data_IF_318866628804
#
_entry.id   IF_318866628804
#
_cell.length_a   1.000
_cell.length_b   1.000
_cell.length_c   1.000
_cell.angle_alpha   90.00
_cell.angle_beta   90.00
_cell.angle_gamma   90.00
#
_symmetry.space_group_name_H-M   'P 1'
#
loop_
_entity.id
_entity.type
_entity.pdbx_description
1 polymer ?
#
# COMPACT_ATOMS: atom_id res chain seq x y z
N UNK A 1 8.43 8.13 14.22
CA UNK A 1 9.93 8.79 14.12
C UNK A 1 9.79 10.01 13.14
N UNK A 2 10.61 10.74 13.72
CA UNK A 2 10.92 12.52 13.22
C UNK A 2 12.08 12.49 12.48
N UNK A 3 11.85 12.77 11.04
CA UNK A 3 13.51 13.56 10.21
C UNK A 3 13.94 11.85 9.30
N UNK A 4 12.72 10.61 9.79
CA UNK A 4 13.46 9.62 8.64
C UNK A 4 12.73 9.45 7.48
N UNK A 5 13.85 9.41 6.18
CA UNK A 5 13.38 9.32 5.28
C UNK A 5 12.99 8.06 4.66
N UNK A 6 14.30 7.24 5.33
CA UNK A 6 14.53 5.51 4.51
C UNK A 6 14.60 4.81 5.96
N UNK A 7 13.60 4.11 5.88
CA UNK A 7 14.11 2.76 6.76
C UNK A 7 14.58 1.48 6.11
N UNK A 8 15.96 1.68 5.96
CA UNK A 8 17.09 0.27 6.01
C UNK A 8 16.38 -0.68 5.76
N UNK A 9 17.39 -1.76 4.93
CA UNK A 9 16.75 -3.20 4.78
C UNK A 9 16.82 -4.15 6.42
N UNK A 10 15.55 -4.78 6.81
CA UNK A 10 15.50 -5.36 8.22
C UNK A 10 15.46 -4.46 9.35
N UNK A 11 15.21 -3.32 8.80
CA UNK A 11 15.39 -2.42 10.28
C UNK A 11 14.52 -2.75 11.39
N UNK A 12 13.64 -3.19 11.19
CA UNK A 12 12.72 -3.60 12.39
C UNK A 12 12.29 -5.09 12.20
N UNK A 13 12.75 -6.42 11.44
CA UNK A 13 12.72 -7.13 11.20
C UNK A 13 12.36 -8.03 12.50
N UNK A 14 11.23 -8.88 12.86
CA UNK A 14 10.94 -9.47 13.35
C UNK A 14 10.73 -8.62 15.03
N UNK A 15 10.28 -7.48 14.78
CA UNK A 15 10.58 -6.66 16.38
C UNK A 15 8.85 -6.85 16.62
N UNK A 16 9.43 -7.50 17.63
CA UNK A 16 8.09 -7.92 18.56
C UNK A 16 7.16 -6.66 19.29
N UNK A 17 7.83 -5.93 19.49
CA UNK A 17 7.23 -4.59 20.42
C UNK A 17 6.69 -3.35 19.58
N UNK A 18 7.36 -3.38 18.09
CA UNK A 18 6.44 -2.45 17.49
C UNK A 18 4.92 -2.51 16.46
N UNK A 19 4.12 -1.69 17.64
CA UNK A 19 2.60 -1.79 17.61
C UNK A 19 1.98 -0.94 16.05
N UNK A 20 3.17 0.30 15.79
CA UNK A 20 2.19 1.23 15.07
C UNK A 20 3.41 1.75 14.01
N UNK A 21 2.92 2.20 12.92
CA UNK A 21 4.10 2.57 11.95
C UNK A 21 3.94 4.39 11.61
N UNK A 22 4.02 5.46 11.89
CA UNK A 22 3.70 6.42 11.67
C UNK A 22 5.17 7.46 11.19
N UNK A 23 4.46 8.20 10.12
CA UNK A 23 6.00 8.70 9.22
C UNK A 23 4.97 9.82 8.12
N UNK A 24 5.30 11.21 8.37
CA UNK A 24 5.27 11.86 7.37
C UNK A 24 6.10 12.23 6.08
N UNK A 25 7.21 11.77 6.25
CA UNK A 25 8.55 12.65 5.50
C UNK A 25 9.02 10.57 5.10
N UNK A 26 8.76 9.70 5.42
CA UNK A 26 9.51 8.43 4.74
C UNK A 26 9.15 8.40 3.43
N UNK A 27 10.41 8.43 2.33
CA UNK A 27 10.14 8.44 0.83
C UNK A 27 10.07 7.03 0.39
N UNK A 28 10.73 5.68 1.36
CA UNK A 28 11.14 4.72 1.26
C UNK A 28 11.35 4.04 2.06
N UNK A 29 11.04 2.31 2.08
CA UNK A 29 10.72 1.06 2.75
C UNK A 29 11.62 0.13 2.25
N UNK A 30 12.52 -0.23 2.69
CA UNK A 30 13.53 -1.05 1.93
C UNK A 30 13.12 -2.76 2.09
N UNK A 31 13.63 -3.67 1.45
CA UNK A 31 12.99 -5.01 1.51
C UNK A 31 13.23 -5.44 3.10
N UNK A 32 12.03 -6.17 3.41
CA UNK A 32 12.24 -6.40 4.51
C UNK A 32 12.12 -5.67 5.85
N UNK A 33 12.14 -4.50 5.60
CA UNK A 33 11.96 -3.83 6.93
C UNK A 33 11.62 -3.65 8.42
N UNK A 34 10.12 -4.36 7.59
CA UNK A 34 9.37 -4.89 8.61
C UNK A 34 8.65 -6.12 8.41
N UNK A 35 9.32 -7.28 8.47
CA UNK A 35 9.35 -8.42 8.50
C UNK A 35 8.88 -9.30 9.42
N UNK A 36 7.95 -9.80 9.33
CA UNK A 36 7.36 -10.55 10.76
C UNK A 36 7.26 -10.10 12.35
N UNK A 37 6.76 -8.41 11.79
CA UNK A 37 6.57 -7.63 13.33
C UNK A 37 5.26 -8.30 13.38
N UNK A 38 4.83 -8.97 14.14
CA UNK A 38 4.33 -9.87 15.15
C UNK A 38 2.69 -8.64 15.69
N UNK A 39 3.42 -7.58 16.16
CA UNK A 39 2.85 -6.77 16.57
C UNK A 39 2.20 -5.52 15.94
N UNK A 40 2.68 -5.43 15.31
CA UNK A 40 2.26 -4.64 14.29
C UNK A 40 0.71 -3.99 13.39
N UNK A 41 0.20 -3.45 14.19
CA UNK A 41 -1.29 -3.26 14.07
C UNK A 41 -2.05 -2.15 12.62
N UNK A 42 -1.28 -1.10 12.80
CA UNK A 42 -1.62 0.02 11.52
C UNK A 42 -0.36 0.80 11.43
N UNK A 43 -0.30 1.12 9.94
CA UNK A 43 0.85 2.02 9.24
C UNK A 43 -0.34 3.08 8.25
N UNK A 44 0.38 4.40 8.27
CA UNK A 44 0.01 5.25 8.24
C UNK A 44 1.44 6.49 7.45
N UNK A 45 1.56 6.83 6.63
CA UNK A 45 2.73 6.76 5.92
C UNK A 45 2.31 7.62 4.32
N UNK A 46 1.40 8.94 4.72
CA UNK A 46 1.15 9.36 3.83
C UNK A 46 2.33 10.23 2.70
N UNK A 47 3.34 10.03 2.44
CA UNK A 47 4.69 10.96 1.48
C UNK A 47 5.50 9.60 1.46
N UNK A 48 5.09 8.19 2.02
CA UNK A 48 6.03 6.87 1.18
C UNK A 48 5.58 6.58 -0.29
N UNK A 49 6.69 6.22 -1.47
CA UNK A 49 7.30 6.27 -2.71
C UNK A 49 7.22 5.41 -3.04
N UNK A 50 8.13 4.44 -1.82
CA UNK A 50 8.49 2.97 -2.74
C UNK A 50 8.91 2.23 -1.39
N UNK A 51 7.91 0.61 -1.40
CA UNK A 51 7.59 0.06 -0.74
C UNK A 51 8.55 -1.34 -1.66
N UNK A 52 9.54 -1.30 -0.83
CA UNK A 52 10.41 -2.32 -1.64
C UNK A 52 10.01 -4.02 -1.17
N UNK A 53 10.23 -5.21 -1.89
CA UNK A 53 9.74 -6.66 -1.51
C UNK A 53 9.56 -7.25 -0.25
N UNK A 54 8.69 -7.91 0.31
CA UNK A 54 8.72 -8.29 1.60
C UNK A 54 8.38 -7.12 2.55
N UNK A 55 8.38 -6.15 1.95
CA UNK A 55 8.91 -4.94 3.47
C UNK A 55 7.72 -5.59 4.69
N UNK A 56 6.29 -5.70 4.55
CA UNK A 56 6.03 -6.28 5.49
C UNK A 56 5.50 -7.32 5.77
N UNK A 57 5.71 -8.42 5.17
CA UNK A 57 5.71 -10.26 4.79
C UNK A 57 5.73 -10.15 6.64
N UNK A 58 4.76 -11.40 6.74
CA UNK A 58 3.88 -12.17 7.68
C UNK A 58 3.66 -11.06 8.96
N UNK A 59 3.35 -9.64 8.53
CA UNK A 59 2.96 -8.82 9.92
C UNK A 59 0.95 -9.69 10.07
N UNK A 60 1.21 -10.39 10.85
CA UNK A 60 0.05 -11.17 11.18
C UNK A 60 -0.94 -10.53 11.70
N UNK A 61 -0.67 -9.36 12.56
CA UNK A 61 -1.26 -8.15 13.34
C UNK A 61 -1.90 -6.90 12.65
N UNK A 62 -1.40 -7.03 11.51
CA UNK A 62 -1.66 -5.76 10.74
C UNK A 62 -2.76 -5.63 9.79
N UNK A 63 -3.61 -4.41 10.06
CA UNK A 63 -5.21 -4.63 9.83
C UNK A 63 -5.26 -3.41 8.89
N UNK A 64 -4.42 -2.47 9.18
CA UNK A 64 -4.83 -1.27 8.21
C UNK A 64 -3.34 -0.35 7.82
N UNK A 65 -3.89 -0.36 6.47
CA UNK A 65 -2.13 0.49 5.48
C UNK A 65 -2.92 1.42 5.17
N UNK A 66 -2.02 2.53 5.25
CA UNK A 66 -2.95 4.01 4.40
C UNK A 66 -1.35 4.36 3.78
N UNK A 67 -1.31 4.77 2.82
CA UNK A 67 -0.42 5.37 1.44
C UNK A 67 -1.12 6.33 1.15
N UNK A 68 -0.43 7.43 0.82
CA UNK A 68 -0.95 8.56 0.14
C UNK A 68 -0.28 8.74 -1.40
N UNK A 69 -0.80 9.89 -2.09
CA UNK A 69 -1.03 10.25 -3.24
C UNK A 69 0.60 10.03 -4.32
N UNK A 70 1.75 10.25 -3.28
CA UNK A 70 3.20 9.67 -4.06
C UNK A 70 3.73 8.27 -3.99
N UNK A 71 2.78 7.38 -3.65
CA UNK A 71 3.20 6.64 -3.41
C UNK A 71 3.58 6.03 -5.11
N UNK A 72 4.68 5.31 -5.51
CA UNK A 72 4.67 4.77 -7.00
C UNK A 72 4.65 3.39 -7.00
N UNK A 73 5.49 2.47 -6.29
CA UNK A 73 5.58 1.05 -6.18
C UNK A 73 5.16 0.21 -4.87
N UNK A 74 4.98 -0.98 -4.93
CA UNK A 74 5.00 -1.79 -3.54
C UNK A 74 5.26 -3.34 -4.35
N UNK A 75 6.62 -3.84 -3.95
CA UNK A 75 7.82 -4.69 -3.93
C UNK A 75 7.01 -5.87 -4.23
N UNK A 76 7.62 -6.99 -4.46
CA UNK A 76 7.01 -8.24 -4.79
C UNK A 76 6.45 -8.75 -2.69
N UNK A 77 5.27 -9.21 -2.97
CA UNK A 77 5.27 -10.34 -1.38
C UNK A 77 5.49 -8.75 -0.42
N UNK A 78 5.29 -8.05 -0.80
CA UNK A 78 5.29 -6.71 0.58
C UNK A 78 4.10 -7.26 1.37
N UNK A 79 3.25 -7.50 1.33
CA UNK A 79 1.97 -7.35 2.71
C UNK A 79 1.57 -9.36 2.43
N UNK A 80 2.59 -10.21 1.61
CA UNK A 80 2.09 -11.44 1.96
C UNK A 80 2.26 -12.10 3.39
N UNK A 81 1.02 -12.69 3.58
CA UNK A 81 1.08 -13.68 4.92
C UNK A 81 0.70 -12.88 6.14
N UNK A 82 -0.11 -11.62 5.42
CA UNK A 82 -1.01 -10.67 6.47
C UNK A 82 -2.57 -11.10 6.56
N UNK A 83 -2.80 -12.12 6.85
CA UNK A 83 -3.98 -12.30 7.36
C UNK A 83 -5.52 -11.61 7.83
N UNK A 84 -4.56 -10.42 8.54
CA UNK A 84 -5.50 -9.66 9.69
C UNK A 84 -5.60 -8.21 8.63
N UNK A 85 -5.09 -8.12 7.41
CA UNK A 85 -5.01 -7.14 6.66
C UNK A 85 -6.12 -6.72 5.93
N UNK A 86 -7.13 -5.87 6.25
CA UNK A 86 -9.08 -5.76 6.16
C UNK A 86 -8.84 -4.93 5.18
N UNK A 87 -8.00 -3.80 5.42
CA UNK A 87 -7.84 -2.75 4.60
C UNK A 87 -6.76 -1.61 4.51
N UNK A 88 -7.01 -1.06 3.36
CA UNK A 88 -5.52 -0.44 2.20
C UNK A 88 -5.88 0.90 1.74
N UNK A 89 -5.27 1.13 2.03
CA UNK A 89 -5.64 2.76 1.03
C UNK A 89 -4.26 3.21 -0.08
N UNK A 90 -4.96 3.21 -0.86
CA UNK A 90 -3.65 3.24 -2.34
C UNK A 90 -3.86 4.20 -3.05
N UNK A 91 -3.09 4.97 -3.90
CA UNK A 91 -3.01 5.49 -5.02
C UNK A 91 -3.46 5.01 -6.47
N UNK A 92 -5.19 5.38 -7.34
CA UNK A 92 -4.97 4.61 -8.60
C UNK A 92 -4.09 5.07 -9.88
N UNK A 93 -2.70 4.16 -9.67
CA UNK A 93 -1.87 4.52 -10.36
C UNK A 93 -1.54 2.89 -11.31
N UNK A 94 -1.62 2.91 -12.64
CA UNK A 94 -1.55 1.70 -13.20
C UNK A 94 0.59 1.44 -13.02
N UNK A 95 0.45 0.28 -13.26
CA UNK A 95 1.92 -0.66 -12.63
C UNK A 95 2.69 -0.66 -11.37
N UNK A 96 1.36 0.26 -10.37
CA UNK A 96 1.88 0.77 -9.10
C UNK A 96 2.14 -0.90 -8.30
N UNK A 97 1.33 -2.30 -8.77
CA UNK A 97 1.36 -3.43 -7.66
C UNK A 97 1.78 -4.00 -9.17
N UNK A 98 3.12 -4.90 -9.01
CA UNK A 98 3.60 -5.14 -9.67
C UNK A 98 4.04 -7.06 -9.79
N UNK A 99 3.41 -7.59 -9.00
CA UNK A 99 3.31 -8.87 -8.48
C UNK A 99 2.03 -9.23 -7.63
N UNK A 100 1.36 -10.07 -8.52
CA UNK A 100 -0.05 -10.97 -8.14
C UNK A 100 0.28 -11.27 -6.65
N UNK A 101 1.83 -12.34 -6.05
CA UNK A 101 1.73 -12.31 -4.74
C UNK A 101 1.37 -11.42 -3.75
N UNK A 102 1.58 -9.90 -3.77
CA UNK A 102 1.86 -8.93 -3.16
C UNK A 102 0.75 -9.55 -2.01
N UNK A 103 -0.27 -9.15 -2.40
CA UNK A 103 -1.89 -9.51 -0.82
C UNK A 103 -1.67 -11.22 -0.71
N UNK A 104 -0.99 -11.71 -1.23
CA UNK A 104 -1.45 -13.60 -0.85
C UNK A 104 -1.78 -14.03 0.54
N UNK A 105 -2.84 -14.28 0.96
CA UNK A 105 -3.18 -14.87 2.28
C UNK A 105 -3.30 -13.34 3.03
N UNK A 106 -3.81 -12.37 1.97
CA UNK A 106 -4.11 -11.09 2.99
C UNK A 106 -5.60 -11.47 3.20
N UNK A 107 -6.65 -11.01 3.75
CA UNK A 107 -7.96 -10.90 4.01
C UNK A 107 -8.79 -9.38 3.43
N UNK A 108 -8.03 -9.03 2.55
CA UNK A 108 -8.56 -6.99 2.41
C UNK A 108 -10.16 -7.61 1.73
N UNK A 109 -10.95 -6.82 2.61
CA UNK A 109 -12.09 -6.38 2.46
C UNK A 109 -12.58 -5.20 1.57
N UNK A 110 -11.72 -4.38 2.23
CA UNK A 110 -11.82 -3.11 1.85
C UNK A 110 -10.49 -2.25 1.20
N UNK A 111 -10.48 -1.75 -0.39
CA UNK A 111 -9.58 -1.00 -0.52
C UNK A 111 -9.73 0.37 -1.19
N UNK A 112 -9.46 1.19 -0.52
CA UNK A 112 -10.11 2.67 -1.02
C UNK A 112 -8.54 3.35 -2.10
N UNK A 113 -9.04 3.82 -3.11
CA UNK A 113 -8.45 4.24 -3.68
C UNK A 113 -8.29 6.04 -3.63
N UNK A 114 -7.21 6.54 -3.31
CA UNK A 114 -7.14 8.05 -3.16
C UNK A 114 -7.04 8.59 -4.70
N UNK A 115 -8.32 8.74 -5.28
CA UNK A 115 -8.24 10.00 -6.45
C UNK A 115 -7.28 10.92 -6.54
N UNK A 116 -6.42 10.89 -7.25
CA UNK A 116 -5.12 12.51 -7.29
C UNK A 116 -6.31 13.55 -7.97
N UNK A 117 -6.65 14.59 -7.30
CA UNK A 117 -6.94 15.53 -8.74
C UNK A 117 -6.16 15.35 -9.94
N UNK A 118 -7.34 15.12 -10.73
CA UNK A 118 -6.43 15.02 -12.20
C UNK A 118 -6.06 16.78 -12.33
N UNK A 119 -5.00 16.83 -12.67
CA UNK A 119 -4.16 18.10 -12.51
C UNK A 119 -5.23 18.77 -13.82
N UNK A 120 -5.70 20.09 -13.57
CA UNK A 120 -6.80 20.68 -13.78
C UNK A 120 -7.33 20.35 -15.52
N UNK A 121 -6.07 20.71 -16.01
CA UNK A 121 -6.18 20.38 -17.89
C UNK A 121 -6.87 18.96 -18.01
N UNK A 122 -6.63 17.95 -17.69
CA UNK A 122 -7.18 16.99 -17.42
C UNK A 122 -8.90 16.39 -17.53
N UNK A 123 -9.24 17.27 -16.60
CA UNK A 123 -10.68 17.09 -16.21
C UNK A 123 -11.50 18.03 -17.28
N UNK A 124 -10.83 18.75 -18.32
CA UNK A 124 -11.74 19.51 -19.48
C UNK A 124 -11.76 18.75 -20.41
N UNK A 125 -10.86 17.46 -20.51
CA UNK A 125 -10.61 16.78 -22.17
C UNK A 125 -11.60 15.36 -21.44
N UNK A 126 -11.35 15.30 -20.30
CA UNK A 126 -12.68 14.10 -19.72
C UNK A 126 -13.95 14.08 -19.69
N UNK A 127 -15.03 15.57 -19.40
CA UNK A 127 -15.95 15.56 -19.18
C UNK A 127 -17.06 14.93 -20.19
N UNK A 128 -16.53 14.72 -21.05
CA UNK A 128 -17.54 14.08 -22.18
C UNK A 128 -17.44 12.49 -22.28
N UNK A 129 -16.14 12.21 -21.92
CA UNK A 129 -15.96 10.70 -21.98
C UNK A 129 -15.95 9.47 -20.70
N UNK A 130 -16.00 9.97 -19.26
CA UNK A 130 -15.78 9.19 -17.79
C UNK A 130 -17.17 8.69 -17.51
N UNK A 131 -18.16 8.98 -18.58
CA UNK A 131 -19.76 8.18 -17.73
C UNK A 131 -19.71 6.58 -17.97
N UNK A 132 -18.84 6.11 -18.59
CA UNK A 132 -18.73 4.39 -19.27
C UNK A 132 -18.37 3.75 -18.83
N UNK A 133 -16.87 3.89 -18.19
CA UNK A 133 -15.84 3.16 -17.52
C UNK A 133 -15.24 2.40 -16.15
N UNK A 134 -15.95 3.19 -15.35
CA UNK A 134 -15.74 3.15 -13.83
C UNK A 134 -16.89 1.86 -13.68
N UNK A 135 -17.38 1.13 -14.72
CA UNK A 135 -18.15 0.11 -13.43
C UNK A 135 -17.57 -1.20 -14.86
N UNK A 136 -16.89 -1.17 -15.49
CA UNK A 136 -16.43 -2.32 -16.12
C UNK A 136 -14.92 -2.65 -15.29
N UNK A 137 -14.10 -1.91 -14.47
CA UNK A 137 -12.95 -1.95 -14.34
C UNK A 137 -13.11 -3.15 -12.71
N UNK A 138 -14.02 -1.98 -11.90
CA UNK A 138 -14.49 -2.68 -10.72
C UNK A 138 -15.00 -4.31 -10.92
N UNK A 139 -15.56 -4.45 -11.75
CA UNK A 139 -16.12 -5.81 -12.32
C UNK A 139 -15.50 -6.84 -12.59
N UNK A 140 -14.37 -6.00 -13.01
CA UNK A 140 -13.11 -7.06 -13.56
C UNK A 140 -12.46 -7.38 -12.83
N UNK A 141 -11.78 -6.62 -11.56
CA UNK A 141 -11.18 -6.95 -10.12
C UNK A 141 -12.33 -8.00 -9.59
N UNK A 142 -13.77 -7.97 -9.41
CA UNK A 142 -13.99 -8.98 -8.31
C UNK A 142 -13.86 -11.01 -9.28
N UNK A 143 -13.15 -11.02 -10.34
CA UNK A 143 -13.01 -12.23 -11.05
C UNK A 143 -11.71 -12.83 -10.65
N UNK A 144 -10.48 -11.80 -9.81
CA UNK A 144 -9.56 -12.34 -9.53
C UNK A 144 -9.64 -12.58 -7.88
N UNK A 145 -10.68 -12.72 -7.47
CA UNK A 145 -10.24 -13.38 -5.96
C UNK A 145 -12.11 -14.43 -6.13
#
# INVERSE_FOLDING_TARGET
>A
MRGVEVVERCAFDGCKALAIVECGKLERIERSAFYGCESLTSINLPSARIVEGGAFYDCHALMNVVFGMELESIGEVAFRVCPSLVHITIPLKDGMITDDCTFAVCNLKHVDLVKGELHETIAALLLEDWKIDMNEEINSINQIL
#
